data_IF_720672892362
#
_entry.id   IF_720672892362
#
_cell.length_a   1.000
_cell.length_b   1.000
_cell.length_c   1.000
_cell.angle_alpha   90.00
_cell.angle_beta   90.00
_cell.angle_gamma   90.00
#
_symmetry.space_group_name_H-M   'P 1'
#
loop_
_entity.id
_entity.type
_entity.pdbx_description
1 polymer ?
#
# COMPACT_ATOMS: atom_id res chain seq x y z
N UNK A 1 18.75 -26.63 -14.32
CA UNK A 1 17.11 -25.98 -13.67
C UNK A 1 16.91 -25.69 -12.91
N UNK A 2 16.33 -24.88 -12.14
CA UNK A 2 16.72 -24.40 -10.74
C UNK A 2 14.97 -25.40 -10.37
N UNK A 3 14.72 -25.86 -9.54
CA UNK A 3 13.46 -26.56 -9.14
C UNK A 3 12.64 -24.88 -8.39
N UNK A 4 11.63 -24.75 -9.89
CA UNK A 4 10.61 -23.49 -8.77
C UNK A 4 10.05 -24.08 -7.19
N UNK A 5 10.89 -23.55 -6.50
CA UNK A 5 10.82 -23.51 -5.10
C UNK A 5 8.51 -23.49 -4.64
N UNK A 6 7.66 -24.52 -4.78
CA UNK A 6 6.85 -24.63 -4.11
C UNK A 6 6.65 -23.74 -2.84
N UNK A 7 5.53 -22.92 -2.62
CA UNK A 7 5.87 -21.99 -1.62
C UNK A 7 4.74 -23.03 -0.16
N UNK A 8 5.45 -24.12 0.31
CA UNK A 8 4.57 -24.86 0.90
C UNK A 8 4.24 -24.09 2.34
N UNK A 9 3.40 -22.98 2.57
CA UNK A 9 2.56 -23.65 4.19
C UNK A 9 3.30 -23.53 5.71
N UNK A 10 3.03 -22.87 5.51
CA UNK A 10 3.27 -23.16 7.65
C UNK A 10 2.51 -21.94 8.20
N UNK A 11 1.59 -22.43 8.80
CA UNK A 11 0.04 -22.08 9.39
C UNK A 11 0.43 -20.66 10.96
N UNK A 12 1.84 -20.38 10.52
CA UNK A 12 1.21 -19.58 11.45
C UNK A 12 2.28 -18.54 11.31
N UNK A 13 2.36 -17.80 10.02
CA UNK A 13 2.46 -16.32 9.35
C UNK A 13 1.92 -15.21 10.54
N UNK A 14 2.68 -14.07 11.42
CA UNK A 14 3.05 -13.76 11.80
C UNK A 14 3.40 -12.60 11.30
N UNK A 15 2.91 -11.47 10.18
CA UNK A 15 3.15 -10.18 9.35
C UNK A 15 3.65 -9.09 10.31
N UNK A 16 4.26 -8.15 10.01
CA UNK A 16 4.95 -7.39 10.20
C UNK A 16 5.05 -5.82 9.16
N UNK A 17 4.04 -4.97 9.41
CA UNK A 17 3.22 -4.19 8.70
C UNK A 17 4.71 -2.76 9.07
N UNK A 18 5.59 -2.52 8.01
CA UNK A 18 6.18 -0.96 8.28
C UNK A 18 5.05 -0.11 6.92
N UNK A 19 4.58 1.11 7.74
CA UNK A 19 4.23 2.23 7.20
C UNK A 19 5.48 2.92 7.29
N UNK A 20 5.32 4.09 6.15
CA UNK A 20 6.69 5.21 6.10
C UNK A 20 5.13 6.12 5.56
N UNK A 21 4.97 7.18 5.97
CA UNK A 21 4.57 8.29 5.92
C UNK A 21 5.07 9.86 6.52
N UNK A 22 4.90 11.07 5.23
CA UNK A 22 5.39 11.95 5.39
C UNK A 22 4.11 13.00 6.03
N UNK A 23 2.48 12.32 6.32
CA UNK A 23 1.61 12.68 6.42
C UNK A 23 1.06 12.00 7.52
N UNK A 24 0.03 12.91 8.63
CA UNK A 24 -0.59 12.45 10.08
C UNK A 24 -1.67 11.30 9.71
N UNK A 25 -2.99 12.01 8.53
CA UNK A 25 -4.18 11.46 8.97
C UNK A 25 -3.95 10.05 8.50
N UNK A 26 -3.28 9.66 7.23
CA UNK A 26 -3.65 8.39 6.42
C UNK A 26 -2.75 7.08 6.98
N UNK A 27 -1.36 7.72 7.98
CA UNK A 27 -1.11 7.20 9.15
C UNK A 27 -1.60 6.65 9.93
N UNK A 28 -2.56 7.56 10.78
CA UNK A 28 -2.97 7.33 11.98
C UNK A 28 -4.58 6.32 11.30
N UNK A 29 -5.36 6.55 10.08
CA UNK A 29 -5.95 6.09 9.40
C UNK A 29 -5.40 3.94 9.49
N UNK A 30 -4.37 3.92 8.99
CA UNK A 30 -4.15 2.60 8.70
C UNK A 30 -3.49 1.63 9.81
N UNK A 31 -2.85 2.51 10.64
CA UNK A 31 -2.32 2.39 12.45
C UNK A 31 -3.88 1.90 13.14
N UNK A 32 -5.25 2.53 13.11
CA UNK A 32 -6.19 2.44 13.86
C UNK A 32 -6.67 1.26 13.17
N UNK A 33 -6.98 0.70 11.77
CA UNK A 33 -7.37 -0.47 11.10
C UNK A 33 -6.77 -1.73 11.74
N UNK A 34 -5.49 -1.37 11.63
CA UNK A 34 -4.65 -2.66 11.75
C UNK A 34 -4.76 -3.12 13.38
N UNK A 35 -4.63 -1.88 14.30
CA UNK A 35 -4.80 -2.02 15.62
C UNK A 35 -6.22 -2.91 15.58
N UNK A 36 -7.34 -2.50 15.28
CA UNK A 36 -8.57 -2.80 15.69
C UNK A 36 -9.02 -4.00 14.85
N UNK A 37 -8.43 -4.51 14.13
CA UNK A 37 -9.17 -5.52 13.25
C UNK A 37 -7.85 -6.71 12.55
N UNK A 38 -6.15 -6.32 12.65
CA UNK A 38 -5.42 -7.00 12.28
C UNK A 38 -4.23 -7.06 13.28
N UNK A 39 -4.44 -6.97 14.56
CA UNK A 39 -3.64 -6.57 15.46
C UNK A 39 -2.82 -8.51 15.58
N UNK A 40 -3.50 -9.39 15.54
CA UNK A 40 -3.16 -10.37 15.85
C UNK A 40 -2.78 -11.04 15.07
N UNK A 41 -2.74 -10.91 13.63
CA UNK A 41 -1.81 -11.36 12.36
C UNK A 41 -1.01 -10.69 12.42
N UNK A 42 -0.87 -9.06 12.71
CA UNK A 42 0.11 -8.14 11.71
C UNK A 42 0.80 -7.26 13.34
N UNK A 43 2.14 -7.36 13.62
CA UNK A 43 2.53 -6.40 14.01
C UNK A 43 3.03 -4.87 13.54
N UNK A 44 1.98 -4.06 13.50
CA UNK A 44 2.51 -2.86 13.15
C UNK A 44 3.61 -2.05 13.66
N UNK A 45 4.41 -1.32 12.27
CA UNK A 45 5.69 -0.58 13.21
C UNK A 45 5.77 0.34 12.38
N UNK A 46 4.98 1.88 12.79
CA UNK A 46 5.02 2.77 12.16
C UNK A 46 5.68 4.36 13.05
N UNK A 47 5.45 4.90 12.04
CA UNK A 47 5.61 6.26 12.14
C UNK A 47 7.75 6.65 12.13
N UNK A 48 7.84 6.59 10.67
CA UNK A 48 9.52 6.94 10.25
C UNK A 48 8.69 7.60 8.65
N UNK A 49 9.22 9.00 9.52
CA UNK A 49 9.24 10.42 8.62
C UNK A 49 10.48 9.83 7.33
N UNK A 50 9.20 9.60 6.20
CA UNK A 50 10.47 9.10 5.04
C UNK A 50 10.83 10.59 4.08
N UNK A 51 11.80 9.95 2.98
CA UNK A 51 11.64 11.24 2.26
C UNK A 51 10.28 11.12 0.94
N UNK A 52 9.89 12.08 0.75
CA UNK A 52 8.49 11.78 -0.56
C UNK A 52 9.78 12.50 -2.00
N UNK A 53 9.15 11.59 -3.12
CA UNK A 53 9.27 11.58 -4.38
C UNK A 53 8.45 12.60 -5.09
N UNK A 54 9.18 14.24 -4.69
CA UNK A 54 8.74 15.18 -5.51
C UNK A 54 8.24 15.57 -6.55
N UNK A 55 7.25 15.70 -6.74
CA UNK A 55 6.78 16.51 -7.91
C UNK A 55 7.64 17.70 -8.71
N UNK A 56 8.26 17.92 -8.39
CA UNK A 56 9.45 18.66 -8.90
C UNK A 56 11.02 18.15 -9.53
N UNK A 57 10.91 17.16 -9.16
CA UNK A 57 11.76 15.94 -10.24
C UNK A 57 12.19 16.73 -11.55
N UNK A 58 12.69 17.29 -12.00
CA UNK A 58 13.12 18.12 -13.38
C UNK A 58 13.99 16.98 -14.75
N UNK A 59 14.80 16.47 -13.58
CA UNK A 59 15.42 15.10 -14.78
C UNK A 59 15.51 14.17 -14.08
N UNK A 60 16.20 12.74 -14.68
CA UNK A 60 16.90 11.89 -13.96
C UNK A 60 17.97 11.48 -13.33
N UNK A 61 18.64 12.59 -12.98
CA UNK A 61 19.91 12.98 -11.81
C UNK A 61 19.04 12.49 -10.68
N UNK A 62 18.63 14.11 -10.57
CA UNK A 62 17.10 14.02 -9.48
C UNK A 62 16.66 12.52 -9.14
N UNK A 63 16.14 12.38 -9.70
CA UNK A 63 15.07 11.13 -9.85
C UNK A 63 15.82 10.13 -9.38
N UNK A 64 16.65 9.58 -9.59
CA UNK A 64 17.37 8.98 -9.23
C UNK A 64 18.27 8.64 -7.63
N UNK A 65 18.54 10.47 -7.55
CA UNK A 65 19.04 10.36 -6.13
C UNK A 65 17.84 10.30 -5.07
N UNK A 66 16.41 11.18 -5.36
CA UNK A 66 15.15 10.46 -4.73
C UNK A 66 15.44 9.09 -4.19
N UNK A 67 15.06 8.63 -5.07
CA UNK A 67 14.62 7.00 -4.95
C UNK A 67 15.48 6.28 -4.74
N UNK A 68 16.97 6.90 -4.89
CA UNK A 68 18.28 6.12 -3.98
C UNK A 68 17.84 6.41 -2.10
N UNK A 69 17.70 8.02 -1.85
CA UNK A 69 17.31 7.76 -0.62
C UNK A 69 15.78 7.54 -0.24
N UNK A 70 15.06 6.76 -0.67
CA UNK A 70 14.18 6.54 -0.20
C UNK A 70 14.21 5.23 0.16
N UNK A 71 14.68 4.28 -1.09
CA UNK A 71 15.48 3.14 -0.99
C UNK A 71 16.42 2.69 0.47
N UNK A 72 16.95 3.72 0.56
CA UNK A 72 18.19 3.74 1.39
C UNK A 72 17.65 3.08 2.96
N UNK A 73 17.00 4.71 2.66
CA UNK A 73 16.01 4.62 4.50
C UNK A 73 15.27 3.61 4.68
N UNK A 74 14.38 2.92 3.27
CA UNK A 74 13.24 2.07 4.06
C UNK A 74 14.73 0.83 4.16
N UNK A 75 15.42 0.58 3.07
CA UNK A 75 16.05 -1.00 3.49
C UNK A 75 16.84 -1.09 4.61
N UNK A 76 17.64 0.45 5.02
CA UNK A 76 18.16 -0.18 6.27
C UNK A 76 17.25 0.10 7.43
N UNK A 77 15.73 0.92 7.78
CA UNK A 77 15.53 0.71 8.69
C UNK A 77 14.14 -1.21 8.68
N UNK A 78 14.35 -1.92 7.18
CA UNK A 78 13.87 -2.87 7.39
C UNK A 78 14.93 -4.44 7.23
N UNK A 79 16.54 -4.25 7.14
CA UNK A 79 17.03 -4.75 7.04
C UNK A 79 18.07 -5.17 8.36
N UNK A 80 17.59 -4.11 9.59
CA UNK A 80 18.39 -4.27 10.76
C UNK A 80 17.02 -5.54 11.84
N UNK A 81 15.89 -5.65 11.25
CA UNK A 81 14.84 -6.13 11.76
C UNK A 81 14.77 -8.09 11.03
N UNK A 82 15.99 -8.10 10.98
CA UNK A 82 16.13 -10.09 10.42
C UNK A 82 15.46 -11.00 11.78
N UNK A 83 15.35 -10.51 13.33
CA UNK A 83 14.95 -11.11 14.34
C UNK A 83 13.68 -11.47 14.04
N UNK A 84 12.72 -10.88 12.92
CA UNK A 84 10.96 -11.55 12.95
C UNK A 84 10.14 -11.56 11.88
N UNK A 85 9.90 -12.70 11.72
CA UNK A 85 9.07 -13.10 11.28
C UNK A 85 9.12 -13.15 9.52
N UNK A 86 8.25 -14.41 8.74
CA UNK A 86 7.66 -14.74 7.56
C UNK A 86 6.45 -13.87 7.34
N UNK A 87 6.78 -12.79 5.72
CA UNK A 87 5.40 -11.87 5.48
C UNK A 87 5.96 -10.60 6.10
N UNK A 88 6.36 -10.30 5.21
CA UNK A 88 6.94 -8.75 5.70
C UNK A 88 5.64 -7.67 4.39
N UNK A 89 4.89 -6.78 5.48
CA UNK A 89 4.32 -5.88 4.22
C UNK A 89 4.88 -4.51 4.66
N UNK A 90 5.64 -3.73 3.66
CA UNK A 90 5.70 -2.28 3.50
C UNK A 90 4.74 -1.48 2.42
N UNK A 91 4.56 -0.79 3.06
CA UNK A 91 3.71 0.32 2.81
C UNK A 91 4.43 1.75 3.16
N UNK A 92 4.61 2.36 1.72
CA UNK A 92 4.81 3.66 1.61
C UNK A 92 3.95 4.82 1.35
N UNK A 93 3.37 5.65 2.32
CA UNK A 93 2.63 6.76 1.86
C UNK A 93 3.50 7.67 1.20
N UNK A 94 3.01 8.66 0.38
CA UNK A 94 3.93 9.31 -0.15
C UNK A 94 3.22 10.60 -1.42
N UNK A 95 3.60 11.90 -1.74
CA UNK A 95 3.07 13.14 -2.15
C UNK A 95 3.55 12.62 -3.41
N UNK A 96 2.99 11.83 -4.75
CA UNK A 96 3.29 11.92 -5.65
C UNK A 96 2.40 12.39 -6.58
N UNK A 97 1.70 13.12 -6.61
CA UNK A 97 0.64 14.05 -7.36
C UNK A 97 0.51 14.26 -8.63
N UNK A 98 2.47 14.61 -9.16
CA UNK A 98 3.19 15.10 -10.11
C UNK A 98 4.18 14.08 -10.12
N UNK A 99 4.69 13.14 -10.12
CA UNK A 99 6.10 12.25 -10.41
C UNK A 99 5.33 11.66 -11.53
N UNK A 100 6.28 11.55 -12.43
CA UNK A 100 5.65 10.75 -13.83
C UNK A 100 5.58 9.38 -13.10
N UNK A 101 4.77 8.74 -14.02
CA UNK A 101 4.53 7.43 -13.87
C UNK A 101 5.93 6.54 -13.80
N UNK A 102 6.68 6.67 -14.52
CA UNK A 102 7.64 5.91 -15.06
C UNK A 102 8.68 5.95 -13.70
N UNK A 103 8.61 7.30 -13.10
CA UNK A 103 9.55 7.52 -11.94
C UNK A 103 9.03 6.16 -10.70
N UNK A 104 7.91 6.17 -10.52
CA UNK A 104 7.28 5.34 -9.26
C UNK A 104 7.43 3.71 -9.90
N UNK A 105 7.54 3.40 -11.10
CA UNK A 105 7.94 2.42 -11.55
C UNK A 105 9.45 1.80 -11.35
N UNK A 106 9.91 3.13 -11.76
CA UNK A 106 11.95 2.84 -11.41
C UNK A 106 11.75 2.58 -9.84
N UNK A 107 10.98 3.17 -8.72
CA UNK A 107 11.18 3.22 -7.77
C UNK A 107 10.60 1.66 -7.42
N UNK A 108 9.74 1.43 -7.41
CA UNK A 108 9.11 -0.08 -7.86
C UNK A 108 10.47 -1.16 -7.93
N UNK A 109 10.91 -1.06 -9.38
CA UNK A 109 11.93 -1.88 -9.78
C UNK A 109 13.48 -1.87 -8.76
N UNK A 110 13.46 -0.50 -8.07
CA UNK A 110 14.80 -1.01 -7.20
C UNK A 110 14.26 -1.32 -6.18
N UNK A 111 13.96 -1.06 -5.32
CA UNK A 111 12.99 -1.60 -3.95
C UNK A 111 12.79 -3.10 -4.29
N UNK A 112 12.17 -4.05 -5.39
CA UNK A 112 12.16 -5.21 -5.55
C UNK A 112 13.84 -5.66 -5.59
N UNK A 113 14.65 -5.30 -6.60
CA UNK A 113 15.97 -5.64 -6.70
C UNK A 113 16.83 -5.54 -5.06
N UNK A 114 16.22 -4.62 -4.83
CA UNK A 114 17.35 -4.66 -2.74
C UNK A 114 16.52 -5.77 -2.22
N UNK A 115 15.36 -6.19 -1.82
CA UNK A 115 14.26 -6.90 -0.94
C UNK A 115 15.10 -8.34 -1.77
N UNK A 116 14.94 -8.24 -3.17
CA UNK A 116 15.41 -9.64 -3.67
C UNK A 116 17.34 -9.91 -3.33
N UNK A 117 18.20 -8.97 -3.21
CA UNK A 117 19.73 -9.28 -2.39
C UNK A 117 19.68 -9.82 -1.16
N UNK A 118 18.21 -8.94 -0.44
CA UNK A 118 18.60 -9.24 1.26
C UNK A 118 17.58 -10.55 1.40
N UNK A 119 17.32 -11.27 0.64
CA UNK A 119 16.67 -12.46 0.52
C UNK A 119 15.44 -12.29 1.63
N UNK A 120 15.11 -11.36 1.01
CA UNK A 120 13.48 -10.90 1.97
C UNK A 120 12.29 -10.64 0.77
N UNK A 121 12.94 -12.19 0.23
CA UNK A 121 11.57 -12.81 -0.92
C UNK A 121 10.44 -12.39 -0.56
N UNK A 122 9.97 -12.50 0.53
CA UNK A 122 8.17 -12.57 1.07
C UNK A 122 7.73 -11.19 1.47
N UNK A 123 8.35 -10.35 0.76
CA UNK A 123 7.61 -8.99 1.20
C UNK A 123 6.91 -8.46 -0.07
N UNK A 124 5.58 -7.46 0.46
CA UNK A 124 4.37 -7.00 -0.04
C UNK A 124 4.93 -5.40 -0.03
N UNK A 125 5.17 -4.92 -1.26
CA UNK A 125 5.38 -3.32 -1.05
C UNK A 125 3.89 -2.51 -1.83
N UNK A 126 3.49 -1.53 -1.40
CA UNK A 126 2.58 -0.64 -2.25
C UNK A 126 3.17 0.62 -1.67
N UNK A 127 2.83 1.45 -2.91
CA UNK A 127 2.87 2.67 -2.73
C UNK A 127 1.68 3.82 -2.77
N UNK A 128 1.43 4.33 -1.89
CA UNK A 128 0.23 4.63 -1.69
C UNK A 128 0.47 6.43 -1.94
N UNK A 129 -0.81 7.03 -2.57
CA UNK A 129 -0.45 8.09 -3.07
C UNK A 129 -1.39 9.28 -2.48
N UNK A 130 -1.52 10.28 -1.43
CA UNK A 130 -2.19 10.76 -1.01
C UNK A 130 -3.66 11.36 -1.51
N UNK A 131 -2.99 11.96 -2.43
CA UNK A 131 -4.78 12.71 -3.05
C UNK A 131 -5.09 11.75 -3.65
N UNK A 132 -4.74 10.83 -4.00
CA UNK A 132 -5.13 9.47 -4.89
C UNK A 132 -6.48 8.70 -3.62
N UNK A 133 -5.83 8.70 -1.98
CA UNK A 133 -6.29 8.33 -1.65
C UNK A 133 -7.74 9.28 -1.47
N UNK A 134 -8.02 10.33 -1.10
CA UNK A 134 -8.56 11.10 -1.41
C UNK A 134 -9.83 11.25 -2.34
N UNK A 135 -9.13 11.08 -3.61
CA UNK A 135 -9.87 10.45 -4.92
C UNK A 135 -10.43 9.25 -4.78
N UNK A 136 -9.71 8.14 -4.20
CA UNK A 136 -9.95 6.75 -3.98
C UNK A 136 -11.99 7.02 -2.93
N UNK A 137 -11.76 7.72 -1.87
CA UNK A 137 -12.69 7.86 -0.84
C UNK A 137 -14.26 8.19 -1.62
N UNK A 138 -14.03 8.59 -3.12
CA UNK A 138 -15.36 8.96 -3.18
C UNK A 138 -16.04 7.59 -3.39
N UNK A 139 -15.58 6.34 -4.09
CA UNK A 139 -16.10 4.94 -4.42
C UNK A 139 -16.05 4.69 -3.35
N UNK A 140 -16.03 4.58 -1.96
CA UNK A 140 -16.57 4.11 -0.96
C UNK A 140 -17.75 4.63 -0.27
N UNK A 141 -18.16 6.13 -1.18
CA UNK A 141 -19.50 6.57 -0.66
C UNK A 141 -20.64 6.33 -2.08
N UNK A 142 -21.85 6.01 -1.34
CA UNK A 142 -22.58 6.07 -2.47
C UNK A 142 -23.28 7.25 -3.02
N UNK A 143 -23.13 8.82 -2.48
CA UNK A 143 -23.28 9.95 -2.62
C UNK A 143 -22.29 10.97 -2.67
N UNK A 144 -22.62 11.37 -3.78
CA UNK A 144 -21.42 13.14 -3.68
C UNK A 144 -21.54 13.54 -2.55
N UNK A 145 -20.76 13.57 -1.73
CA UNK A 145 -20.59 14.43 -0.25
C UNK A 145 -19.38 15.09 -0.73
N UNK A 146 -19.79 16.50 0.40
CA UNK A 146 -18.22 17.20 0.27
C UNK A 146 -17.37 16.42 1.15
N UNK A 147 -15.85 16.76 0.46
CA UNK A 147 -14.55 16.13 0.98
C UNK A 147 -14.19 16.24 2.18
N UNK A 148 -14.54 17.16 2.88
CA UNK A 148 -14.57 17.49 4.00
C UNK A 148 -14.95 16.71 4.99
N UNK A 149 -16.44 16.74 4.67
CA UNK A 149 -17.29 15.71 5.16
C UNK A 149 -17.11 14.23 5.38
N UNK A 150 -16.56 13.45 4.23
CA UNK A 150 -16.05 12.50 3.77
C UNK A 150 -14.91 11.87 4.49
N UNK A 151 -13.71 13.12 5.00
CA UNK A 151 -12.64 12.89 5.72
C UNK A 151 -12.88 12.82 7.08
N UNK A 152 -13.75 13.54 7.42
CA UNK A 152 -14.27 13.95 8.76
C UNK A 152 -14.48 12.67 9.41
N UNK A 153 -15.56 12.10 8.38
CA UNK A 153 -15.99 10.70 8.55
C UNK A 153 -15.60 8.88 8.59
N UNK A 154 -15.13 9.18 7.46
CA UNK A 154 -13.27 8.24 7.66
C UNK A 154 -12.34 8.25 9.27
N UNK A 155 -12.55 9.50 9.26
CA UNK A 155 -11.45 10.01 10.96
C UNK A 155 -12.31 9.22 11.96
N UNK A 156 -13.64 9.49 12.09
CA UNK A 156 -14.54 8.83 13.32
C UNK A 156 -15.29 7.37 13.02
N UNK A 157 -15.28 7.01 11.49
CA UNK A 157 -16.33 5.84 11.48
C UNK A 157 -15.56 5.16 10.54
N UNK A 158 -13.72 5.02 10.40
CA UNK A 158 -13.05 4.12 9.19
C UNK A 158 -13.83 2.47 9.05
N UNK A 159 -13.64 1.67 10.47
CA UNK A 159 -14.58 0.79 9.66
C UNK A 159 -15.63 0.38 9.27
N UNK A 160 -16.43 1.27 9.43
CA UNK A 160 -18.01 1.24 8.73
C UNK A 160 -17.60 1.36 7.08
N UNK A 161 -16.72 2.36 7.10
CA UNK A 161 -16.47 3.20 5.58
C UNK A 161 -15.72 1.88 4.60
N UNK A 162 -14.76 1.27 5.00
CA UNK A 162 -14.07 0.08 4.42
C UNK A 162 -14.22 -1.09 4.28
N UNK A 163 -14.74 -1.40 5.83
CA UNK A 163 -15.25 -2.94 5.94
C UNK A 163 -16.54 -3.37 5.08
N UNK A 164 -16.11 -4.65 4.01
CA UNK A 164 -17.36 -4.89 3.21
C UNK A 164 -17.74 -4.21 2.51
N UNK A 165 -16.53 -2.99 1.95
CA UNK A 165 -17.83 -2.05 0.94
C UNK A 165 -16.13 -1.87 -0.24
N UNK A 166 -15.13 -2.19 -0.26
CA UNK A 166 -13.55 -2.55 -0.61
C UNK A 166 -14.06 -2.82 -2.33
N UNK A 167 -14.71 -4.13 -2.09
CA UNK A 167 -15.30 -4.99 -3.78
C UNK A 167 -16.58 -3.40 -4.10
N UNK A 168 -17.43 -3.16 -3.13
CA UNK A 168 -18.33 -2.21 -4.02
C UNK A 168 -17.66 -1.02 -4.39
N UNK A 169 -16.55 -0.29 -3.80
CA UNK A 169 -15.85 0.97 -4.50
C UNK A 169 -15.15 0.46 -5.76
N UNK A 170 -14.31 -0.56 -5.67
CA UNK A 170 -13.76 -1.36 -6.73
C UNK A 170 -14.53 -1.45 -7.89
N UNK A 171 -15.56 -2.27 -7.91
CA UNK A 171 -16.78 -2.56 -8.68
C UNK A 171 -17.06 -1.14 -9.20
N UNK A 172 -17.72 -0.04 -8.43
CA UNK A 172 -18.25 1.31 -8.94
C UNK A 172 -16.60 2.02 -9.96
N UNK A 173 -15.70 2.08 -9.60
CA UNK A 173 -14.67 2.91 -10.40
C UNK A 173 -14.73 1.82 -11.83
N UNK A 174 -14.38 0.59 -11.70
CA UNK A 174 -14.23 0.11 -12.40
C UNK A 174 -15.75 0.26 -13.79
N UNK A 175 -16.79 0.36 -13.72
CA UNK A 175 -17.99 0.35 -13.87
C UNK A 175 -17.78 1.67 -14.68
N UNK A 176 -17.62 3.19 -14.24
CA UNK A 176 -16.84 4.52 -14.92
C UNK A 176 -16.13 4.62 -15.60
N UNK A 177 -15.28 3.59 -15.23
CA UNK A 177 -14.09 3.47 -16.79
C UNK A 177 -14.34 2.35 -17.37
N UNK A 178 -14.93 1.41 -17.52
CA UNK A 178 -15.41 0.69 -18.63
C UNK A 178 -14.17 -0.64 -18.52
N UNK A 179 -13.93 -0.91 -17.30
CA UNK A 179 -12.77 -2.15 -17.22
C UNK A 179 -13.64 -2.98 -16.25
N UNK A 180 -12.80 -4.44 -16.63
CA UNK A 180 -13.38 -5.33 -15.70
C UNK A 180 -13.14 -5.42 -14.16
N UNK A 181 -14.12 -6.33 -13.75
CA UNK A 181 -13.47 -6.93 -12.30
C UNK A 181 -12.43 -7.54 -12.19
N UNK A 182 -11.33 -7.22 -10.97
CA UNK A 182 -10.32 -7.97 -11.07
C UNK A 182 -10.35 -9.49 -10.54
N UNK A 183 -9.94 -10.44 -10.70
CA UNK A 183 -10.48 -12.04 -9.76
C UNK A 183 -9.14 -12.33 -8.43
N UNK A 184 -8.13 -11.50 -9.02
CA UNK A 184 -7.02 -11.97 -7.70
C UNK A 184 -6.25 -10.42 -7.79
N UNK A 185 -5.51 -10.21 -6.64
CA UNK A 185 -4.49 -8.73 -6.29
C UNK A 185 -3.73 -8.70 -7.34
N UNK A 186 -3.40 -9.32 -8.71
CA UNK A 186 -2.49 -9.23 -9.21
C UNK A 186 -3.36 -8.63 -10.48
N UNK A 187 -4.69 -8.84 -11.09
CA UNK A 187 -5.59 -8.54 -11.63
C UNK A 187 -5.75 -7.12 -11.75
N UNK A 188 -5.76 -6.50 -10.32
CA UNK A 188 -5.77 -5.21 -9.80
C UNK A 188 -4.98 -4.04 -11.01
N UNK A 189 -3.72 -4.42 -11.62
CA UNK A 189 -3.00 -4.17 -12.68
C UNK A 189 -3.54 -3.32 -13.82
N UNK A 190 -4.90 -3.61 -14.07
CA UNK A 190 -5.72 -2.65 -14.95
C UNK A 190 -6.41 -1.53 -14.03
N UNK A 191 -6.58 -1.28 -13.24
CA UNK A 191 -7.04 -0.18 -12.32
C UNK A 191 -5.85 1.15 -12.88
N UNK A 192 -5.98 1.62 -13.18
CA UNK A 192 -5.16 3.33 -13.63
C UNK A 192 -5.83 4.25 -14.00
N UNK A 193 -5.69 4.78 -12.81
CA UNK A 193 -6.43 5.96 -12.03
C UNK A 193 -5.08 7.65 -12.44
N UNK A 194 -6.04 8.75 -12.85
CA UNK A 194 -5.69 9.82 -13.05
C UNK A 194 -4.42 10.09 -12.29
N UNK A 195 -4.24 9.67 -11.03
CA UNK A 195 -3.08 9.79 -10.13
C UNK A 195 -2.48 8.44 -9.31
N UNK A 196 -1.02 7.92 -9.68
CA UNK A 196 -1.06 6.72 -9.63
C UNK A 196 -1.18 6.47 -7.83
N UNK A 197 -1.89 5.13 -7.87
CA UNK A 197 -1.66 4.88 -6.53
C UNK A 197 -2.19 3.20 -6.16
N UNK A 198 -1.53 2.58 -5.14
CA UNK A 198 -1.96 1.18 -4.91
C UNK A 198 -3.18 1.01 -3.89
N UNK A 199 -3.76 2.03 -3.60
CA UNK A 199 -4.73 1.23 -2.60
C UNK A 199 -5.70 0.46 -2.73
N UNK A 200 -6.32 0.47 -4.02
CA UNK A 200 -7.18 -1.01 -4.30
C UNK A 200 -6.47 -2.15 -3.57
N UNK A 201 -5.11 -2.81 -4.22
CA UNK A 201 -4.32 -3.69 -3.94
C UNK A 201 -4.10 -3.75 -2.32
N UNK A 202 -3.34 -2.91 -1.86
CA UNK A 202 -3.24 -2.50 -0.57
C UNK A 202 -5.14 -3.07 0.69
N UNK A 203 -5.87 -2.38 0.29
CA UNK A 203 -6.69 -2.75 0.85
C UNK A 203 -7.16 -4.39 0.37
N UNK A 204 -7.02 -4.89 -0.51
CA UNK A 204 -7.56 -6.36 -1.27
C UNK A 204 -7.04 -7.12 -0.25
N UNK A 205 -5.20 -6.47 -0.40
CA UNK A 205 -4.67 -7.55 0.92
C UNK A 205 -5.06 -7.70 2.29
N UNK A 206 -5.18 -6.66 2.76
CA UNK A 206 -5.46 -6.86 3.96
C UNK A 206 -7.21 -7.37 4.68
N UNK A 207 -7.64 -7.17 3.54
CA UNK A 207 -9.21 -7.95 3.53
C UNK A 207 -8.85 -9.62 3.45
N UNK A 208 -8.07 -9.89 2.55
CA UNK A 208 -7.64 -11.47 2.61
C UNK A 208 -7.26 -11.95 3.72
N UNK A 209 -6.09 -11.03 4.12
CA UNK A 209 -5.68 -11.45 5.61
C UNK A 209 -6.95 -11.26 6.95
N UNK A 210 -8.00 -10.67 6.86
CA UNK A 210 -9.20 -11.04 7.96
C UNK A 210 -9.64 -12.06 8.11
N UNK A 211 -9.47 -12.56 5.83
CA UNK A 211 -10.82 -13.39 6.21
C UNK A 211 -10.52 -15.05 6.68
N UNK A 212 -8.96 -15.08 6.72
CA UNK A 212 -7.98 -16.46 6.79
C UNK A 212 -8.54 -16.49 8.43
N UNK A 213 -9.11 -15.68 9.62
CA UNK A 213 -9.67 -15.51 10.78
C UNK A 213 -10.78 -17.19 10.81
N UNK A 214 -11.22 -17.26 9.75
CA UNK A 214 -12.53 -18.08 9.98
C UNK A 214 -12.58 -19.46 9.04
N UNK A 215 -10.95 -19.91 8.85
CA UNK A 215 -10.24 -21.14 8.03
C UNK A 215 -9.76 -21.53 9.04
#
# INVERSE_FOLDING_TARGET
MRKKQTLNTLNNKKYYLYCFSPGETEFEYFKKYINEKLNYKIKYHGNAQTHQLSSNIKDDEQKNKEINRIVDFITNRTSTMNEYGLGKIIVFITDCDNAKLNHIEDLRKKFNKCLQLYNNINSSIFILNYQALESWLEYYYDKTTDKQIIRDDVFKHWDKVFQNNHDKAVNKYLKEHNQKVPSSIDNYSDIHTKSYSDFPYAFKYLEELEIDKNS
#
